data_IF_350421277949
#
_entry.id   IF_350421277949
#
_cell.length_a   1.000
_cell.length_b   1.000
_cell.length_c   1.000
_cell.angle_alpha   90.00
_cell.angle_beta   90.00
_cell.angle_gamma   90.00
#
_symmetry.space_group_name_H-M   'P 1'
#
loop_
_entity.id
_entity.type
_entity.pdbx_description
1 polymer ?
#
# COMPACT_ATOMS: atom_id res chain seq x y z
N UNK A 1 74.02 14.73 6.21
CA UNK A 1 74.62 14.08 4.71
C UNK A 1 73.48 12.42 4.76
N UNK A 2 72.58 13.39 3.44
CA UNK A 2 71.75 12.66 2.65
C UNK A 2 72.02 12.78 1.00
N UNK A 3 72.15 11.91 0.24
CA UNK A 3 72.97 11.96 -1.01
C UNK A 3 71.51 12.75 -1.93
N UNK A 4 72.29 13.52 -2.70
CA UNK A 4 71.77 14.51 -4.09
C UNK A 4 71.22 13.19 -5.05
N UNK A 5 70.56 14.28 -6.03
CA UNK A 5 70.59 14.02 -7.65
C UNK A 5 69.32 13.32 -7.88
N UNK A 6 68.80 14.15 -8.94
CA UNK A 6 68.89 14.88 -9.65
C UNK A 6 67.35 15.15 -11.05
N UNK A 7 67.01 16.34 -10.98
CA UNK A 7 66.45 16.92 -12.25
C UNK A 7 66.95 16.85 -13.85
N UNK A 8 65.78 16.75 -14.76
CA UNK A 8 65.88 16.79 -16.18
C UNK A 8 64.92 16.26 -17.04
N UNK A 9 64.34 16.14 -18.25
CA UNK A 9 63.73 17.43 -18.76
C UNK A 9 62.36 17.60 -19.56
N UNK A 10 62.02 18.19 -19.67
CA UNK A 10 60.41 18.82 -20.60
C UNK A 10 60.52 18.43 -21.90
N UNK A 11 60.59 17.94 -22.61
CA UNK A 11 60.18 17.66 -24.24
C UNK A 11 58.47 18.26 -24.91
N UNK A 12 58.20 19.31 -25.60
CA UNK A 12 56.62 19.98 -25.81
C UNK A 12 56.86 19.78 -27.41
N UNK A 13 55.56 19.15 -28.08
CA UNK A 13 55.09 19.54 -28.92
C UNK A 13 55.85 19.08 -30.76
N UNK A 14 54.35 18.48 -31.02
CA UNK A 14 53.89 18.62 -32.79
C UNK A 14 52.86 18.26 -32.71
N UNK A 15 52.08 19.66 -33.27
CA UNK A 15 50.86 19.22 -34.15
C UNK A 15 50.84 18.66 -35.25
N UNK A 16 49.66 17.74 -35.83
CA UNK A 16 49.56 17.78 -36.95
C UNK A 16 47.85 17.47 -37.62
N UNK A 17 47.60 18.33 -37.98
CA UNK A 17 46.56 18.08 -39.27
C UNK A 17 45.06 17.68 -39.30
N UNK A 18 44.15 18.57 -39.05
CA UNK A 18 42.81 18.58 -39.71
C UNK A 18 42.37 17.24 -40.86
N UNK A 19 41.88 16.70 -40.66
CA UNK A 19 40.72 16.39 -41.79
C UNK A 19 39.45 15.75 -41.43
N UNK A 20 38.17 16.71 -42.07
CA UNK A 20 36.92 17.34 -42.23
C UNK A 20 37.02 15.96 -42.60
N UNK A 21 35.79 15.08 -42.06
CA UNK A 21 34.86 14.22 -42.66
C UNK A 21 33.53 14.73 -42.14
N UNK A 22 32.49 14.96 -43.03
CA UNK A 22 31.51 15.52 -43.53
C UNK A 22 30.16 13.78 -43.32
N UNK A 23 29.95 13.29 -42.37
CA UNK A 23 29.14 12.43 -42.77
C UNK A 23 27.63 12.53 -41.77
N UNK A 24 26.95 13.05 -42.69
CA UNK A 24 25.29 13.83 -42.35
C UNK A 24 24.60 12.46 -42.40
N UNK A 25 24.79 11.25 -41.48
CA UNK A 25 23.94 9.79 -42.04
C UNK A 25 22.56 10.37 -40.40
N UNK A 26 21.55 11.51 -40.89
CA UNK A 26 20.52 10.89 -40.28
C UNK A 26 19.90 9.76 -39.58
N UNK A 27 20.49 9.05 -38.44
CA UNK A 27 20.26 8.11 -37.85
C UNK A 27 18.26 8.00 -36.72
N UNK A 28 17.94 7.69 -38.16
CA UNK A 28 16.33 7.74 -37.23
C UNK A 28 16.14 6.88 -35.84
N UNK A 29 16.22 7.59 -34.97
CA UNK A 29 16.09 6.95 -33.27
C UNK A 29 14.83 6.34 -33.49
N UNK A 30 14.66 5.21 -33.29
CA UNK A 30 13.77 3.92 -33.20
C UNK A 30 13.86 4.46 -31.82
N UNK A 31 12.01 4.98 -31.42
CA UNK A 31 11.48 5.30 -30.03
C UNK A 31 11.91 4.12 -29.19
N UNK A 32 13.23 3.95 -28.54
CA UNK A 32 13.30 3.18 -26.88
C UNK A 32 12.23 2.99 -26.73
N UNK A 33 11.78 1.75 -26.58
CA UNK A 33 10.66 1.22 -25.62
C UNK A 33 11.03 1.68 -24.22
N UNK A 34 10.10 2.64 -22.97
CA UNK A 34 10.00 2.84 -22.50
C UNK A 34 10.94 2.58 -21.07
N UNK A 35 11.83 2.28 -20.82
CA UNK A 35 12.71 2.43 -19.77
C UNK A 35 12.23 1.89 -18.47
N UNK A 36 11.94 0.67 -18.33
CA UNK A 36 11.10 0.46 -16.89
C UNK A 36 12.77 0.32 -15.91
N UNK A 37 12.51 1.68 -15.12
CA UNK A 37 13.11 2.20 -14.24
C UNK A 37 13.58 0.73 -12.96
N UNK A 38 14.32 0.41 -13.28
CA UNK A 38 14.68 -0.80 -12.43
C UNK A 38 14.83 -0.01 -11.26
N UNK A 39 14.43 0.87 -10.49
CA UNK A 39 14.40 1.50 -9.54
C UNK A 39 13.96 1.60 -8.56
N UNK A 40 12.40 1.31 -8.61
CA UNK A 40 11.25 1.21 -7.62
C UNK A 40 10.91 -0.53 -7.31
N UNK A 41 11.43 -1.28 -6.03
CA UNK A 41 11.17 -2.05 -5.63
C UNK A 41 9.85 -1.80 -4.48
N UNK A 42 8.40 -2.76 -5.28
CA UNK A 42 7.56 -2.64 -4.93
C UNK A 42 7.09 -2.66 -3.54
N UNK A 43 6.34 -1.94 -2.92
CA UNK A 43 5.76 -1.97 -1.31
C UNK A 43 4.56 -2.51 -1.41
N UNK A 44 4.66 -3.61 -0.16
CA UNK A 44 3.44 -3.88 0.15
C UNK A 44 3.21 -3.10 1.53
N UNK A 45 2.26 -2.21 1.46
CA UNK A 45 1.93 -1.69 2.60
C UNK A 45 0.49 -2.35 3.57
N UNK A 46 0.70 -2.95 4.89
CA UNK A 46 -0.20 -3.56 5.23
C UNK A 46 -0.49 -3.07 6.52
N UNK A 47 -2.42 -1.94 6.27
CA UNK A 47 -2.79 -1.74 6.78
C UNK A 47 -3.09 -2.37 7.97
N UNK A 48 -2.59 -2.66 9.24
CA UNK A 48 -2.65 -3.26 10.41
C UNK A 48 -2.67 -3.28 11.68
N UNK A 49 -3.40 -4.01 12.48
CA UNK A 49 -3.82 -3.71 13.71
C UNK A 49 -4.75 -4.58 14.44
N UNK A 50 -4.13 -5.31 15.34
CA UNK A 50 -4.77 -6.90 15.72
C UNK A 50 -6.91 -6.13 16.07
N UNK A 51 -7.23 -5.25 16.49
CA UNK A 51 -7.95 -4.85 17.46
C UNK A 51 -9.47 -4.30 16.21
N UNK A 52 -9.83 -4.49 16.21
CA UNK A 52 -11.34 -4.10 15.28
C UNK A 52 -11.94 -2.65 15.78
N UNK A 53 -12.09 -1.63 14.70
CA UNK A 53 -12.11 -0.21 14.97
C UNK A 53 -11.15 0.90 15.11
N UNK A 54 -10.05 0.29 14.93
CA UNK A 54 -8.43 0.85 15.38
C UNK A 54 -8.12 2.01 14.30
N UNK A 55 -9.27 1.61 13.01
CA UNK A 55 -9.13 3.02 11.88
C UNK A 55 -8.58 2.28 10.71
N UNK A 56 -7.90 0.83 10.46
CA UNK A 56 -7.34 0.15 9.15
C UNK A 56 -7.69 0.30 7.94
N UNK A 57 -9.37 0.23 7.84
CA UNK A 57 -10.01 0.70 6.64
C UNK A 57 -9.22 2.29 6.22
N UNK A 58 -9.58 3.22 7.33
CA UNK A 58 -9.34 4.61 7.29
C UNK A 58 -8.27 4.98 6.88
N UNK A 59 -7.08 3.83 7.27
CA UNK A 59 -5.50 4.44 6.96
C UNK A 59 -5.38 3.80 5.24
N UNK A 60 -5.98 2.89 4.93
CA UNK A 60 -6.18 2.19 3.60
C UNK A 60 -6.53 3.28 2.54
N UNK A 61 -7.60 3.93 2.77
CA UNK A 61 -8.52 4.30 2.26
C UNK A 61 -7.39 6.06 2.06
N UNK A 62 -6.79 6.57 3.09
CA UNK A 62 -6.01 7.96 3.14
C UNK A 62 -4.48 7.11 2.21
N UNK A 63 -4.17 6.53 2.17
CA UNK A 63 -3.17 5.60 0.88
C UNK A 63 -3.81 5.68 -0.39
N UNK A 64 -5.02 5.15 -1.05
CA UNK A 64 -5.72 5.61 -1.87
C UNK A 64 -5.75 7.03 -2.29
N UNK A 65 -6.39 7.66 -1.40
CA UNK A 65 -6.60 9.44 -1.67
C UNK A 65 -5.08 9.92 -2.14
N UNK A 66 -3.98 9.04 -1.62
CA UNK A 66 -2.36 9.85 -1.77
C UNK A 66 -2.30 9.02 -3.16
N UNK A 67 -2.81 8.14 -3.52
CA UNK A 67 -1.87 7.27 -4.38
C UNK A 67 -2.22 8.20 -6.17
N UNK A 68 -3.81 8.60 -5.56
CA UNK A 68 -4.49 8.62 -6.51
C UNK A 68 -4.06 10.53 -7.09
N UNK A 69 -4.10 11.46 -5.77
CA UNK A 69 -3.77 12.39 -6.28
C UNK A 69 -2.43 12.36 -6.66
N UNK A 70 -1.61 11.74 -6.59
CA UNK A 70 0.05 11.80 -6.97
C UNK A 70 0.01 11.52 -8.64
N UNK A 71 -1.11 10.85 -9.06
CA UNK A 71 -1.54 9.83 -9.95
C UNK A 71 -0.17 8.80 -10.30
N UNK A 72 0.05 7.87 -9.06
CA UNK A 72 0.89 6.82 -8.69
C UNK A 72 0.18 5.73 -8.74
N UNK A 73 0.62 4.82 -9.50
CA UNK A 73 -0.19 3.23 -9.96
C UNK A 73 -0.24 2.58 -8.52
N UNK A 74 -1.05 1.83 -8.11
CA UNK A 74 -0.85 0.47 -7.03
C UNK A 74 -2.21 -0.26 -7.17
N UNK A 75 -2.10 -1.38 -6.44
CA UNK A 75 -3.16 -2.61 -6.72
C UNK A 75 -3.86 -2.28 -4.87
N UNK A 76 -5.17 -2.19 -4.75
CA UNK A 76 -6.18 -2.25 -3.43
C UNK A 76 -6.38 -3.79 -3.50
N UNK A 77 -5.59 -4.23 -2.36
CA UNK A 77 -5.92 -5.92 -1.30
C UNK A 77 -7.06 -5.50 -0.41
N UNK A 78 -8.41 -5.89 -0.50
CA UNK A 78 -9.37 -5.62 0.63
C UNK A 78 -9.56 -7.06 1.10
N UNK A 79 -8.67 -7.50 2.38
CA UNK A 79 -8.62 -8.89 2.81
C UNK A 79 -10.07 -8.85 4.08
N UNK A 80 -10.36 -7.73 4.31
CA UNK A 80 -11.62 -7.33 4.84
C UNK A 80 -12.78 -8.12 4.39
N UNK A 81 -13.87 -8.83 4.80
CA UNK A 81 -14.82 -9.74 4.58
C UNK A 81 -15.71 -8.54 3.71
N UNK A 82 -15.86 -7.83 4.45
CA UNK A 82 -16.86 -6.47 4.18
C UNK A 82 -16.68 -6.02 3.21
N UNK A 83 -15.38 -5.60 2.38
CA UNK A 83 -14.75 -4.87 1.59
C UNK A 83 -14.83 -3.22 1.86
N UNK A 84 -14.41 -3.26 3.51
CA UNK A 84 -14.45 -2.05 3.41
C UNK A 84 -13.95 -0.70 2.48
N UNK A 85 -12.79 -1.00 2.04
CA UNK A 85 -11.92 -0.01 1.17
C UNK A 85 -12.31 -0.06 -0.34
N UNK A 86 -12.40 -1.49 -0.38
CA UNK A 86 -12.72 -1.94 -2.18
C UNK A 86 -13.90 -1.31 -2.71
N UNK A 87 -14.73 -1.04 -1.60
CA UNK A 87 -16.39 -0.40 -2.06
C UNK A 87 -16.24 0.32 -2.56
N UNK A 88 -15.21 1.50 -1.95
CA UNK A 88 -15.05 2.90 -2.51
C UNK A 88 -14.29 2.78 -3.55
N UNK A 89 -12.92 2.28 -3.28
CA UNK A 89 -12.12 2.69 -4.21
C UNK A 89 -11.83 1.69 -5.37
N UNK A 90 -12.94 0.61 -5.09
CA UNK A 90 -12.72 -0.81 -6.46
C UNK A 90 -13.40 -1.73 -6.76
N UNK A 91 -14.78 -0.75 -6.97
CA UNK A 91 -15.93 -1.38 -7.30
C UNK A 91 -16.41 -2.58 -8.16
N UNK A 92 -15.42 -2.41 -9.46
CA UNK A 92 -15.36 -3.48 -10.47
C UNK A 92 -15.36 -4.78 -9.73
N UNK A 93 -13.61 -4.87 -9.11
CA UNK A 93 -13.77 -5.71 -8.23
C UNK A 93 -14.21 -6.63 -7.03
N UNK A 94 -14.64 -5.29 -6.25
CA UNK A 94 -16.38 -6.20 -5.23
C UNK A 94 -17.17 -6.70 -6.32
N UNK A 95 -17.32 -6.32 -7.48
CA UNK A 95 -18.55 -6.74 -8.32
C UNK A 95 -18.63 -8.13 -8.44
N UNK A 96 -17.41 -8.39 -9.09
CA UNK A 96 -16.89 -9.32 -9.55
C UNK A 96 -17.32 -10.79 -8.50
N UNK A 97 -16.46 -10.22 -7.13
CA UNK A 97 -16.12 -10.99 -6.20
C UNK A 97 -18.07 -11.64 -5.67
N UNK A 98 -18.93 -10.74 -5.46
CA UNK A 98 -20.07 -10.85 -5.44
C UNK A 98 -20.67 -11.79 -6.41
N UNK A 99 -20.56 -11.61 -7.44
CA UNK A 99 -21.12 -12.61 -8.69
C UNK A 99 -20.62 -14.07 -8.90
N UNK A 100 -19.32 -14.08 -8.08
CA UNK A 100 -18.92 -15.51 -7.84
C UNK A 100 -19.98 -16.26 -6.42
N UNK A 101 -20.18 -15.53 -5.18
CA UNK A 101 -20.48 -15.95 -4.20
C UNK A 101 -21.96 -16.32 -4.63
N UNK A 102 -22.75 -15.91 -5.38
CA UNK A 102 -24.03 -15.68 -5.90
C UNK A 102 -24.02 -17.23 -6.68
N UNK A 103 -23.10 -17.21 -7.82
CA UNK A 103 -22.91 -18.78 -8.54
C UNK A 103 -22.53 -19.79 -7.47
N UNK A 104 -22.00 -19.36 -6.39
CA UNK A 104 -21.49 -20.88 -5.59
C UNK A 104 -22.63 -20.98 -5.01
N UNK A 105 -22.98 -19.97 -4.60
CA UNK A 105 -24.74 -20.33 -3.66
C UNK A 105 -25.67 -20.97 -4.50
N UNK A 106 -25.93 -20.88 -5.38
CA UNK A 106 -26.86 -21.34 -6.44
C UNK A 106 -26.71 -22.21 -6.73
N UNK A 107 -25.06 -23.01 -7.10
CA UNK A 107 -24.50 -24.42 -7.43
C UNK A 107 -24.82 -25.54 -6.27
N UNK A 108 -25.08 -24.94 -4.77
CA UNK A 108 -24.98 -25.77 -3.87
C UNK A 108 -26.25 -26.23 -3.66
N UNK A 109 -27.38 -25.23 -4.11
CA UNK A 109 -28.82 -25.42 -3.85
C UNK A 109 -29.14 -26.79 -4.82
N UNK A 110 -28.50 -26.73 -6.10
CA UNK A 110 -29.24 -27.61 -7.53
C UNK A 110 -27.92 -28.77 -7.33
N UNK A 111 -28.50 -29.42 -6.28
CA UNK A 111 -27.89 -31.10 -6.62
C UNK A 111 -28.82 -31.61 -7.81
N UNK A 112 -28.04 -32.52 -8.74
CA UNK A 112 -28.84 -33.64 -9.68
C UNK A 112 -28.60 -32.77 -10.83
N UNK A 113 -28.04 -33.79 -12.01
CA UNK A 113 -28.20 -33.53 -13.54
C UNK A 113 -27.65 -32.73 -14.45
N UNK A 114 -26.61 -33.49 -15.55
CA UNK A 114 -26.60 -32.94 -17.19
C UNK A 114 -26.26 -32.00 -17.44
N UNK A 115 -25.64 -32.23 -18.22
CA UNK A 115 -25.53 -31.66 -19.86
C UNK A 115 -25.17 -30.18 -20.09
N UNK A 116 -23.57 -30.41 -20.57
CA UNK A 116 -22.93 -29.50 -21.71
C UNK A 116 -23.79 -28.29 -22.35
N UNK A 117 -22.84 -27.34 -22.39
CA UNK A 117 -23.01 -26.17 -23.23
C UNK A 117 -22.07 -25.32 -23.41
N UNK A 118 -20.99 -24.87 -23.68
CA UNK A 118 -20.04 -24.14 -25.15
C UNK A 118 -20.69 -22.76 -25.24
N UNK A 119 -19.58 -21.88 -25.49
CA UNK A 119 -20.45 -21.00 -26.31
C UNK A 119 -20.90 -19.77 -25.75
N UNK A 120 -20.47 -18.57 -25.06
CA UNK A 120 -20.16 -17.42 -26.03
C UNK A 120 -19.10 -16.57 -25.55
N UNK A 121 -18.42 -16.07 -26.98
CA UNK A 121 -17.82 -15.26 -27.45
C UNK A 121 -18.66 -13.60 -27.23
N UNK A 122 -18.37 -12.50 -26.48
CA UNK A 122 -18.09 -11.31 -26.95
C UNK A 122 -17.38 -10.55 -26.41
N UNK A 123 -16.60 -9.76 -27.63
CA UNK A 123 -15.34 -9.07 -27.40
C UNK A 123 -15.94 -7.50 -26.74
N UNK A 124 -15.28 -7.42 -25.54
CA UNK A 124 -15.33 -5.97 -25.32
C UNK A 124 -13.84 -5.81 -25.06
N UNK A 125 -12.53 -4.83 -24.96
CA UNK A 125 -11.61 -4.07 -25.51
C UNK A 125 -10.68 -3.72 -23.91
N UNK A 126 -9.78 -4.19 -23.70
CA UNK A 126 -8.86 -4.37 -22.54
C UNK A 126 -9.71 -4.24 -20.81
N UNK A 127 -8.91 -5.00 -20.19
CA UNK A 127 -7.57 -5.71 -19.86
C UNK A 127 -7.36 -6.80 -19.55
N UNK A 128 -6.69 -7.70 -20.16
CA UNK A 128 -7.03 -9.65 -19.62
C UNK A 128 -5.89 -9.68 -18.52
N UNK A 129 -5.09 -9.03 -17.71
CA UNK A 129 -4.35 -9.59 -16.60
C UNK A 129 -4.54 -8.89 -15.73
N UNK A 130 -4.89 -7.51 -15.75
CA UNK A 130 -5.15 -6.83 -14.47
C UNK A 130 -6.21 -7.63 -13.62
N UNK A 131 -7.37 -7.97 -14.27
CA UNK A 131 -8.83 -8.43 -13.68
C UNK A 131 -8.65 -9.87 -13.38
N UNK A 132 -7.89 -10.88 -13.64
CA UNK A 132 -8.19 -12.45 -13.82
C UNK A 132 -7.05 -12.43 -12.26
N UNK A 133 -6.31 -11.78 -12.21
CA UNK A 133 -5.07 -11.82 -10.80
C UNK A 133 -5.96 -11.25 -9.42
N UNK A 134 -6.90 -10.40 -9.24
CA UNK A 134 -7.69 -10.50 -8.10
C UNK A 134 -9.09 -10.52 -8.63
N UNK A 135 -8.83 -12.01 -8.85
CA UNK A 135 -10.66 -12.37 -9.38
C UNK A 135 -11.17 -13.09 -8.45
N UNK A 136 -11.35 -12.91 -6.95
CA UNK A 136 -11.03 -13.67 -5.78
C UNK A 136 -10.42 -13.29 -4.17
N UNK A 137 -10.86 -12.62 -3.61
CA UNK A 137 -10.37 -12.08 -2.51
C UNK A 137 -9.34 -13.16 -1.84
N UNK A 138 -8.89 -11.96 -1.24
CA UNK A 138 -6.97 -12.92 -0.75
C UNK A 138 -7.51 -12.92 0.74
N UNK A 139 -7.44 -14.29 1.43
CA UNK A 139 -7.74 -14.63 2.97
C UNK A 139 -6.83 -14.92 3.64
N UNK A 140 -6.40 -14.39 4.64
CA UNK A 140 -5.22 -14.69 5.98
C UNK A 140 -6.11 -15.19 6.81
N UNK A 141 -6.09 -16.92 6.84
CA UNK A 141 -6.96 -17.74 7.78
C UNK A 141 -5.71 -17.75 8.85
N UNK A 142 -6.28 -17.95 9.79
CA UNK A 142 -5.78 -18.37 11.36
C UNK A 142 -5.36 -19.74 11.01
N UNK A 143 -6.69 -20.48 10.37
CA UNK A 143 -6.22 -22.17 10.31
C UNK A 143 -5.04 -22.27 9.39
N UNK A 144 -4.23 -23.04 9.91
CA UNK A 144 -3.07 -23.40 9.52
C UNK A 144 -3.02 -24.37 7.85
N UNK A 145 -4.22 -25.01 7.98
CA UNK A 145 -5.01 -25.72 6.88
C UNK A 145 -5.16 -25.14 5.78
N UNK A 146 -5.29 -23.55 5.94
CA UNK A 146 -5.42 -22.74 4.79
C UNK A 146 -4.94 -21.46 4.70
N UNK A 147 -3.96 -21.32 5.24
CA UNK A 147 -2.69 -20.52 5.37
C UNK A 147 -2.58 -19.91 3.90
N UNK A 148 -2.15 -21.40 3.05
CA UNK A 148 -2.18 -20.62 1.91
C UNK A 148 -2.80 -19.82 1.03
N UNK A 149 -3.78 -19.73 1.53
CA UNK A 149 -5.04 -19.02 0.51
C UNK A 149 -4.66 -17.02 0.54
N UNK A 150 -2.89 -17.04 1.23
CA UNK A 150 -3.13 -15.60 1.41
C UNK A 150 -1.65 -15.81 0.37
N UNK A 151 -0.95 -16.45 0.00
CA UNK A 151 -0.02 -17.07 -0.97
C UNK A 151 -0.20 -16.32 -2.56
N UNK A 152 -1.44 -16.30 -2.87
CA UNK A 152 -2.07 -15.01 -3.75
C UNK A 152 -1.65 -14.23 -3.98
N UNK A 153 -0.94 -13.62 -2.37
CA UNK A 153 -0.51 -11.80 -2.84
C UNK A 153 0.54 -12.03 -3.58
N UNK A 154 1.47 -13.38 -3.58
CA UNK A 154 2.67 -13.26 -4.15
C UNK A 154 2.63 -13.02 -5.78
N UNK A 155 1.62 -13.87 -6.33
CA UNK A 155 1.39 -13.63 -7.51
C UNK A 155 0.44 -11.90 -8.08
N UNK A 156 0.03 -11.69 -7.20
CA UNK A 156 0.06 -10.09 -7.54
C UNK A 156 1.31 -9.06 -7.43
N UNK A 157 2.07 -9.16 -6.31
CA UNK A 157 3.17 -8.51 -5.84
C UNK A 157 4.85 -9.08 -7.38
N UNK A 158 4.62 -9.96 -7.80
CA UNK A 158 5.75 -10.42 -8.41
C UNK A 158 5.14 -10.31 -10.10
N UNK A 159 3.97 -10.36 -10.64
CA UNK A 159 3.01 -9.89 -11.43
C UNK A 159 3.13 -8.40 -12.14
N UNK A 160 2.48 -7.61 -11.01
CA UNK A 160 2.14 -6.22 -11.14
C UNK A 160 3.18 -5.34 -10.91
N UNK A 161 4.37 -5.71 -10.13
CA UNK A 161 5.44 -4.85 -9.24
C UNK A 161 5.32 -3.29 -9.79
N UNK A 162 4.50 -3.06 -8.46
CA UNK A 162 3.83 -1.85 -8.03
C UNK A 162 3.75 -1.82 -7.02
N UNK A 163 3.11 -0.88 -6.32
CA UNK A 163 2.93 -0.81 -4.56
C UNK A 163 1.69 -1.54 -4.14
N UNK A 164 0.92 -2.43 -3.23
CA UNK A 164 0.41 -2.72 -2.86
C UNK A 164 -0.47 -2.03 -1.76
N UNK A 165 -1.79 -1.61 -1.68
CA UNK A 165 -2.34 -1.06 0.12
C UNK A 165 -2.96 -2.43 0.25
N UNK A 166 -2.62 -3.17 1.02
CA UNK A 166 -3.49 -4.20 1.65
C UNK A 166 -4.35 -3.73 3.23
N UNK A 167 -6.03 -3.56 3.05
CA UNK A 167 -6.68 -3.50 4.28
C UNK A 167 -6.81 -4.83 4.56
N UNK A 168 -5.99 -5.18 5.97
CA UNK A 168 -6.14 -6.28 6.63
C UNK A 168 -7.39 -6.38 7.76
N UNK A 169 -8.16 -7.51 8.04
CA UNK A 169 -9.03 -7.59 9.12
C UNK A 169 -8.88 -7.44 10.21
N UNK A 170 -9.64 -7.10 11.61
CA UNK A 170 -9.12 -7.37 12.46
C UNK A 170 -9.00 -8.86 13.30
N UNK A 171 -8.01 -9.02 14.16
CA UNK A 171 -8.04 -10.77 14.47
C UNK A 171 -7.77 -11.72 13.31
N UNK A 172 -6.49 -10.92 12.57
CA UNK A 172 -6.18 -11.74 11.18
C UNK A 172 -5.15 -13.05 11.27
N UNK A 173 -5.66 -13.72 9.81
CA UNK A 173 -4.37 -14.78 9.46
C UNK A 173 -2.83 -14.25 9.19
N UNK A 174 -2.22 -12.90 9.22
CA UNK A 174 -1.23 -12.53 8.60
C UNK A 174 0.14 -13.24 9.23
N UNK A 175 -0.07 -13.19 10.49
CA UNK A 175 1.12 -13.78 11.13
C UNK A 175 1.67 -15.19 10.60
N UNK A 176 0.83 -16.04 10.42
CA UNK A 176 0.48 -17.10 9.87
C UNK A 176 1.29 -17.41 8.61
N UNK A 177 0.69 -16.49 7.73
CA UNK A 177 1.40 -16.07 6.63
C UNK A 177 2.90 -15.41 6.13
N UNK A 178 3.13 -14.89 7.29
CA UNK A 178 4.33 -14.14 7.25
C UNK A 178 5.11 -15.55 7.86
N UNK A 179 5.08 -16.29 8.71
CA UNK A 179 6.14 -17.25 9.41
C UNK A 179 6.24 -18.61 8.23
N UNK A 180 4.65 -18.95 7.87
CA UNK A 180 4.36 -20.10 6.64
C UNK A 180 5.38 -19.72 5.24
N UNK A 181 5.47 -18.36 4.91
CA UNK A 181 6.29 -18.07 3.61
C UNK A 181 7.57 -17.51 4.02
N UNK A 182 7.93 -17.50 5.67
CA UNK A 182 9.76 -17.12 6.25
C UNK A 182 9.56 -15.72 5.62
N UNK A 183 8.69 -14.65 5.42
CA UNK A 183 8.57 -13.19 5.25
C UNK A 183 9.82 -12.05 5.72
N UNK A 184 9.72 -12.69 7.11
CA UNK A 184 10.65 -11.57 8.19
C UNK A 184 12.10 -12.44 7.38
N UNK A 185 12.64 -13.34 7.62
CA UNK A 185 13.78 -13.57 6.59
C UNK A 185 14.06 -13.18 5.26
N UNK A 186 13.06 -13.17 4.11
CA UNK A 186 12.98 -12.96 3.18
C UNK A 186 12.92 -11.34 3.04
N UNK A 187 12.92 -10.29 4.01
CA UNK A 187 13.41 -8.63 4.68
C UNK A 187 14.51 -8.77 4.69
N UNK A 188 15.29 -10.15 5.34
CA UNK A 188 16.34 -9.79 5.72
C UNK A 188 17.39 -10.13 4.36
N UNK A 189 16.92 -10.41 3.21
CA UNK A 189 18.23 -10.61 2.41
C UNK A 189 18.93 -9.29 1.79
N UNK A 190 19.89 -9.29 1.17
CA UNK A 190 20.74 -8.09 0.71
C UNK A 190 19.81 -7.69 -0.54
N UNK A 191 18.95 -8.44 -1.38
CA UNK A 191 18.51 -7.75 -2.37
C UNK A 191 16.44 -8.26 -1.83
N UNK A 192 15.86 -7.85 -1.33
CA UNK A 192 14.22 -8.19 -1.26
C UNK A 192 13.86 -8.07 -2.32
N UNK A 193 12.84 -8.91 -3.00
CA UNK A 193 12.09 -8.70 -4.12
C UNK A 193 10.79 -7.54 -3.93
N UNK A 194 10.81 -7.11 -3.13
CA UNK A 194 9.83 -6.03 -3.00
C UNK A 194 10.00 -5.73 -1.09
N UNK A 195 9.56 -4.67 -0.61
CA UNK A 195 9.42 -4.42 0.58
C UNK A 195 8.24 -4.18 1.25
N UNK A 196 8.40 -5.16 2.18
CA UNK A 196 6.85 -4.60 3.53
C UNK A 196 7.21 -3.24 4.70
N UNK A 197 6.32 -2.54 4.41
CA UNK A 197 5.75 -1.68 5.57
C UNK A 197 4.65 -2.15 6.11
N UNK A 198 4.43 -2.65 7.84
CA UNK A 198 3.47 -2.72 8.51
C UNK A 198 3.33 -1.34 9.51
N UNK A 199 2.33 -0.84 8.88
CA UNK A 199 1.55 0.05 9.40
C UNK A 199 0.21 -0.64 10.18
N UNK A 200 0.73 -0.47 11.83
CA UNK A 200 -0.46 -0.94 12.79
C UNK A 200 -1.12 0.78 13.13
N UNK A 201 -2.52 0.24 12.86
CA UNK A 201 -3.42 1.27 13.57
C UNK A 201 -3.00 0.89 15.09
N UNK A 202 -3.17 2.02 15.78
CA UNK A 202 -3.56 2.27 17.55
C UNK A 202 -4.35 2.84 17.71
N UNK A 203 -5.36 2.88 18.41
CA UNK A 203 -6.18 3.53 19.24
C UNK A 203 -5.31 3.94 20.81
N UNK A 204 -4.27 3.79 21.13
CA UNK A 204 -3.36 4.18 22.19
C UNK A 204 -3.55 3.34 23.11
N UNK A 205 -4.31 2.99 23.59
CA UNK A 205 -4.40 1.95 25.01
C UNK A 205 -2.98 0.89 24.72
N UNK A 206 -2.43 0.63 26.31
CA UNK A 206 -1.19 -0.24 26.42
C UNK A 206 -1.51 -1.39 25.72
N UNK A 207 -2.04 -1.97 25.38
CA UNK A 207 -2.09 -3.37 25.18
C UNK A 207 -2.23 -3.26 23.76
N UNK A 208 -3.18 -2.18 23.13
CA UNK A 208 -2.94 -2.18 21.57
C UNK A 208 -1.29 -1.88 21.15
N UNK A 209 -0.63 -0.99 22.31
CA UNK A 209 0.52 -0.83 22.20
C UNK A 209 1.58 -1.93 21.74
N UNK A 210 1.12 -2.44 23.34
CA UNK A 210 2.19 -3.98 23.61
C UNK A 210 2.06 -5.06 22.47
N UNK A 211 0.74 -5.18 21.66
CA UNK A 211 0.62 -6.12 20.96
C UNK A 211 1.65 -5.85 19.49
N UNK A 212 1.73 -3.98 18.78
CA UNK A 212 2.54 -3.81 18.13
C UNK A 212 3.73 -3.65 18.51
N UNK A 213 4.39 -3.66 19.31
CA UNK A 213 5.93 -4.20 20.51
C UNK A 213 6.09 -5.29 20.25
N UNK A 214 5.02 -6.47 20.34
CA UNK A 214 5.65 -7.70 20.32
C UNK A 214 5.50 -8.17 19.16
N UNK A 215 4.84 -7.64 18.28
CA UNK A 215 4.79 -7.90 16.31
C UNK A 215 5.91 -7.38 15.99
N UNK A 216 6.67 -6.19 16.37
CA UNK A 216 7.88 -5.61 15.63
C UNK A 216 8.89 -6.69 16.50
N UNK A 217 9.34 -7.31 17.86
CA UNK A 217 9.81 -7.95 18.22
C UNK A 217 9.96 -9.10 17.17
N UNK A 218 8.84 -9.99 17.34
CA UNK A 218 8.62 -11.11 16.20
C UNK A 218 9.23 -10.80 15.18
N UNK A 219 8.68 -9.76 14.30
CA UNK A 219 9.92 -9.61 12.43
C UNK A 219 10.47 -8.28 12.79
N UNK A 220 11.45 -8.16 13.30
CA UNK A 220 12.28 -7.30 13.47
C UNK A 220 13.10 -6.56 11.85
N UNK A 221 13.13 -7.89 10.99
CA UNK A 221 12.99 -7.13 9.29
C UNK A 221 12.17 -6.56 8.22
N UNK A 222 10.92 -6.41 8.95
CA UNK A 222 9.88 -5.57 8.57
C UNK A 222 10.07 -3.59 8.58
N UNK A 223 9.87 -2.88 8.14
CA UNK A 223 9.58 -1.55 8.28
C UNK A 223 8.62 -1.69 9.32
N UNK A 224 8.35 -1.22 10.11
CA UNK A 224 7.38 -0.76 11.27
C UNK A 224 6.75 0.92 11.71
N UNK A 225 5.54 0.80 11.44
CA UNK A 225 4.98 2.39 11.89
C UNK A 225 3.78 1.69 12.52
N UNK A 226 3.70 2.52 13.88
CA UNK A 226 2.97 3.00 14.98
C UNK A 226 2.03 3.90 14.32
N UNK A 227 0.53 3.67 13.93
CA UNK A 227 -0.06 5.05 14.03
C UNK A 227 -0.94 4.83 14.68
N UNK A 228 -0.50 6.17 15.16
CA UNK A 228 -2.02 6.60 15.99
C UNK A 228 -3.29 7.00 15.76
N UNK A 229 -4.74 6.45 15.89
CA UNK A 229 -5.80 7.08 15.35
C UNK A 229 -6.59 8.00 16.61
N UNK A 230 -6.05 9.18 16.21
CA UNK A 230 -6.56 10.10 17.36
C UNK A 230 -7.82 10.87 16.94
N UNK A 231 -8.13 10.37 16.21
CA UNK A 231 -9.69 10.13 15.31
C UNK A 231 -10.48 9.40 16.59
N UNK A 232 -10.15 8.70 16.98
CA UNK A 232 -11.52 7.33 17.79
C UNK A 232 -11.35 7.97 19.40
N UNK A 233 -11.04 8.95 19.64
CA UNK A 233 -11.34 9.60 21.02
C UNK A 233 -12.80 9.79 21.47
N UNK A 234 -13.31 9.07 22.57
CA UNK A 234 -14.89 9.98 22.69
C UNK A 234 -14.57 10.85 23.19
N UNK A 235 -15.84 11.69 23.52
CA UNK A 235 -16.28 13.01 23.30
C UNK A 235 -15.35 13.19 24.84
N UNK A 236 -14.33 12.53 25.51
CA UNK A 236 -13.91 12.91 26.87
C UNK A 236 -12.54 12.34 26.68
N UNK A 237 -11.29 13.64 25.97
CA UNK A 237 -10.27 13.23 25.68
C UNK A 237 -9.41 12.44 26.66
N UNK A 238 -8.75 11.23 26.63
CA UNK A 238 -7.86 10.80 27.34
C UNK A 238 -6.88 10.55 26.78
N UNK A 239 -5.82 11.85 26.52
CA UNK A 239 -4.89 11.96 25.29
C UNK A 239 -3.92 11.67 25.62
N UNK A 240 -3.36 11.23 26.41
CA UNK A 240 -2.04 10.36 27.61
C UNK A 240 -2.00 9.08 27.13
N UNK A 241 -3.08 8.34 26.75
CA UNK A 241 -3.10 6.92 26.25
C UNK A 241 -2.67 7.06 24.88
N UNK A 242 -2.13 7.88 24.15
CA UNK A 242 -1.84 8.30 23.10
C UNK A 242 -0.20 8.07 23.05
N UNK A 243 0.37 8.56 24.53
CA UNK A 243 1.95 8.50 24.68
C UNK A 243 2.43 7.16 25.14
N UNK A 244 3.47 7.00 23.84
CA UNK A 244 4.60 5.97 23.72
C UNK A 244 4.98 4.78 24.87
N UNK A 245 4.33 3.36 25.13
CA UNK A 245 5.00 2.99 26.33
C UNK A 245 6.78 3.14 25.90
N UNK A 246 7.27 2.49 26.93
CA UNK A 246 8.72 2.98 27.36
C UNK A 246 9.90 2.53 26.28
N UNK A 247 9.06 1.04 25.97
CA UNK A 247 9.61 0.22 25.19
C UNK A 247 9.29 0.72 23.57
N UNK A 248 8.16 0.89 23.30
CA UNK A 248 7.47 2.04 21.82
C UNK A 248 8.51 2.82 21.38
N UNK A 249 8.24 3.76 22.54
CA UNK A 249 9.54 4.61 22.47
C UNK A 249 10.80 4.64 22.27
N UNK A 250 11.68 3.91 22.97
CA UNK A 250 12.97 3.35 23.11
C UNK A 250 12.83 2.70 21.37
N UNK A 251 12.23 1.70 20.68
CA UNK A 251 11.90 1.13 19.47
C UNK A 251 12.08 2.40 18.33
N UNK A 252 11.52 3.41 18.73
CA UNK A 252 11.19 4.61 17.76
C UNK A 252 12.64 5.35 17.92
N UNK A 253 12.98 5.64 18.90
CA UNK A 253 14.50 6.35 19.40
C UNK A 253 15.81 5.74 18.51
N UNK A 254 15.52 4.38 18.23
CA UNK A 254 16.25 2.94 17.93
C UNK A 254 16.57 3.20 16.53
N UNK A 255 15.48 3.70 15.79
CA UNK A 255 14.56 4.01 14.46
C UNK A 255 14.27 2.55 13.70
N UNK A 256 14.05 1.43 14.64
CA UNK A 256 13.40 0.32 14.45
C UNK A 256 12.09 0.22 14.23
N UNK A 257 10.89 1.42 14.81
CA UNK A 257 9.56 1.92 14.45
C UNK A 257 9.76 3.45 13.93
N UNK A 258 9.32 3.98 13.08
CA UNK A 258 8.37 5.49 13.10
C UNK A 258 7.09 5.23 13.76
N UNK A 259 6.82 6.53 14.39
CA UNK A 259 5.19 6.64 14.55
C UNK A 259 4.53 7.90 13.92
N UNK A 260 3.57 7.83 13.24
CA UNK A 260 2.45 8.35 13.07
C UNK A 260 1.20 8.72 13.22
N UNK A 261 0.30 9.98 12.81
CA UNK A 261 -0.90 10.06 13.43
C UNK A 261 -1.85 10.15 12.50
N UNK A 262 -3.28 9.57 12.71
CA UNK A 262 -4.55 9.87 11.87
C UNK A 262 -4.77 10.72 12.79
N UNK A 263 -4.88 12.25 12.26
CA UNK A 263 -6.01 13.51 12.88
C UNK A 263 -7.32 12.91 12.99
N UNK A 264 -7.99 14.04 14.05
CA UNK A 264 -9.18 13.56 14.33
C UNK A 264 -10.06 14.68 12.58
N UNK A 265 -11.06 13.92 12.59
CA UNK A 265 -11.82 14.29 11.21
C UNK A 265 -12.68 15.67 11.96
N UNK A 266 -12.57 16.75 11.14
CA UNK A 266 -13.30 17.88 12.10
C UNK A 266 -13.95 18.47 10.41
N UNK A 267 -14.80 17.77 9.98
CA UNK A 267 -15.79 17.87 8.91
C UNK A 267 -16.86 16.93 9.70
N UNK A 268 -18.10 17.40 8.28
CA UNK A 268 -19.05 17.01 8.57
C UNK A 268 -19.11 15.23 8.77
N UNK A 269 -19.54 14.65 9.47
CA UNK A 269 -19.42 13.11 9.66
C UNK A 269 -20.19 12.26 8.38
N UNK A 270 -21.42 13.00 8.09
CA UNK A 270 -22.22 12.45 6.83
C UNK A 270 -20.92 12.01 5.39
N UNK A 271 -20.10 12.43 5.64
CA UNK A 271 -18.98 12.63 4.26
C UNK A 271 -18.34 11.33 4.93
N UNK A 272 -17.75 10.96 5.44
CA UNK A 272 -17.38 9.52 6.00
C UNK A 272 -18.12 8.45 5.89
N UNK A 273 -19.50 8.70 6.03
CA UNK A 273 -20.76 7.74 5.85
C UNK A 273 -20.92 7.31 4.52
N UNK A 274 -20.62 8.19 3.96
CA UNK A 274 -20.72 8.69 1.89
C UNK A 274 -19.21 7.59 1.24
N UNK A 275 -18.32 7.77 2.39
CA UNK A 275 -17.38 6.69 2.07
C UNK A 275 -17.70 5.23 2.11
N UNK A 276 -17.80 4.77 3.33
CA UNK A 276 -18.30 4.09 3.70
C UNK A 276 -19.78 3.20 3.23
N UNK A 277 -20.51 3.84 2.05
CA UNK A 277 -21.45 3.70 1.41
C UNK A 277 -20.67 3.28 -0.15
N UNK A 278 -19.61 3.58 -0.57
CA UNK A 278 -18.78 3.19 -1.72
C UNK A 278 -18.21 4.57 -2.22
N UNK A 279 -18.34 5.58 -2.22
CA UNK A 279 -18.25 6.74 -2.97
C UNK A 279 -16.94 7.05 -2.32
N UNK A 280 -15.79 7.06 -3.49
CA UNK A 280 -14.28 7.77 -2.85
C UNK A 280 -13.91 8.92 -2.15
N UNK A 281 -13.78 9.50 -1.22
CA UNK A 281 -13.73 10.65 -0.91
C UNK A 281 -12.73 11.44 -1.67
N UNK A 282 -11.84 12.13 -2.92
CA UNK A 282 -11.99 12.23 -3.89
C UNK A 282 -13.28 12.94 -4.59
N UNK A 283 -13.50 12.02 -4.72
CA UNK A 283 -15.02 11.80 -5.88
C UNK A 283 -16.18 13.05 -4.86
N UNK A 284 -16.27 12.47 -3.30
CA UNK A 284 -17.18 13.33 -2.96
C UNK A 284 -16.62 14.93 -3.64
N UNK A 285 -15.35 15.35 -2.65
CA UNK A 285 -14.94 16.18 -2.94
C UNK A 285 -14.89 17.33 -4.26
N UNK A 286 -15.25 16.66 -5.34
CA UNK A 286 -15.30 16.70 -6.41
C UNK A 286 -17.44 17.30 -6.61
N UNK A 287 -17.72 16.26 -6.67
CA UNK A 287 -19.33 16.24 -6.95
C UNK A 287 -20.16 16.42 -5.86
N UNK A 288 -19.78 16.35 -4.46
CA UNK A 288 -20.46 16.51 -3.77
C UNK A 288 -21.22 14.96 -3.05
N UNK A 289 -22.00 14.87 -2.04
CA UNK A 289 -22.71 13.40 -1.67
C UNK A 289 -23.89 13.75 -1.68
N UNK A 290 -24.51 12.43 -1.89
CA UNK A 290 -26.43 12.94 -1.35
C UNK A 290 -26.92 13.39 -2.21
N UNK A 291 -26.46 13.99 -3.27
CA UNK A 291 -27.28 14.69 -3.84
C UNK A 291 -26.94 16.41 -3.54
N UNK A 292 -25.79 16.79 -2.74
CA UNK A 292 -25.51 18.20 -1.96
C UNK A 292 -24.07 18.41 -2.11
N UNK A 293 -23.71 19.44 -2.91
CA UNK A 293 -22.40 20.16 -3.04
C UNK A 293 -22.36 20.36 -1.58
N UNK A 294 -20.40 20.24 -1.57
CA UNK A 294 -20.13 21.05 -0.35
C UNK A 294 -20.17 21.97 -0.54
N UNK A 295 -20.06 23.23 0.62
CA UNK A 295 -19.70 24.31 0.86
C UNK A 295 -17.75 24.67 0.49
N UNK A 296 -17.66 25.40 0.14
CA UNK A 296 -15.81 25.45 -0.33
C UNK A 296 -15.11 25.28 0.93
N UNK A 297 -15.68 25.91 2.16
CA UNK A 297 -14.86 25.68 3.71
C UNK A 297 -14.84 24.28 4.06
N UNK A 298 -16.15 23.62 3.35
CA UNK A 298 -15.90 22.08 3.81
C UNK A 298 -15.12 21.07 3.35
N UNK A 299 -15.02 21.81 1.81
CA UNK A 299 -13.84 21.43 0.81
C UNK A 299 -12.52 21.38 1.27
N UNK A 300 -12.28 22.78 2.09
CA UNK A 300 -10.53 23.30 2.59
C UNK A 300 -10.54 22.78 3.79
N UNK A 301 -11.47 22.18 4.60
CA UNK A 301 -11.40 21.48 5.60
C UNK A 301 -11.30 19.92 5.65
N UNK A 302 -11.43 19.59 4.72
CA UNK A 302 -10.78 17.89 4.26
C UNK A 302 -9.86 18.13 3.21
N UNK A 303 -9.05 18.92 2.64
CA UNK A 303 -7.94 18.94 1.92
C UNK A 303 -6.85 19.09 3.03
N UNK A 304 -7.17 20.25 4.05
CA UNK A 304 -6.23 20.45 5.12
C UNK A 304 -5.78 19.01 5.91
N UNK A 305 -7.30 18.62 5.99
CA UNK A 305 -7.20 17.04 6.83
C UNK A 305 -6.33 16.13 6.19
N UNK A 306 -6.81 15.77 4.33
CA UNK A 306 -5.99 14.89 3.70
C UNK A 306 -4.48 15.03 4.00
N UNK A 307 -4.09 16.21 3.48
CA UNK A 307 -2.64 16.81 3.77
C UNK A 307 -1.89 16.53 5.19
N UNK A 308 -2.39 17.13 5.64
CA UNK A 308 -1.69 16.72 7.43
C UNK A 308 -1.48 15.50 7.80
N UNK A 309 -2.67 14.55 7.47
CA UNK A 309 -2.46 13.23 7.59
C UNK A 309 -1.37 12.56 6.44
N UNK A 310 -1.32 12.74 5.91
CA UNK A 310 -0.15 12.54 4.60
C UNK A 310 1.15 13.32 4.90
N UNK A 311 0.87 14.59 5.36
CA UNK A 311 2.62 15.09 5.88
C UNK A 311 3.39 13.62 7.14
N UNK A 312 2.03 13.63 8.27
CA UNK A 312 2.44 12.84 9.01
C UNK A 312 3.10 11.27 8.47
N UNK A 313 2.35 10.52 7.77
CA UNK A 313 3.12 9.48 6.65
C UNK A 313 4.37 9.44 6.23
N UNK A 314 4.37 10.54 5.68
CA UNK A 314 5.83 11.29 4.41
C UNK A 314 6.96 11.22 5.62
N UNK A 315 6.60 12.30 6.96
CA UNK A 315 7.42 12.29 8.15
C UNK A 315 8.16 10.32 8.20
N UNK A 316 7.83 9.55 7.80
CA UNK A 316 8.33 8.20 8.73
C UNK A 316 9.05 7.66 7.73
N UNK A 317 9.21 8.45 6.17
CA UNK A 317 10.25 7.51 5.06
C UNK A 317 9.84 6.42 4.30
N UNK A 318 8.22 6.22 4.44
CA UNK A 318 7.42 5.42 3.79
C UNK A 318 6.62 5.20 3.48
N UNK A 319 5.87 6.23 2.86
CA UNK A 319 5.01 6.73 2.10
C UNK A 319 5.71 8.11 1.39
N UNK A 320 5.63 7.98 0.11
CA UNK A 320 5.92 9.23 -0.55
C UNK A 320 4.54 10.12 -0.96
#
# INVERSE_FOLDING_TARGET
>A
MRSSKKDEPVEQVEAIGEAKIDDSMETTKVPEPPKTDDSNIPTLHLSNGFLGGAGKSTLARLFCERFIKLGRAFTLVDADPNYNVARAYDKETVSLWQQKDIKSSVSSTIGSRFGRSLADKDDAKKSPVSSNILSEQIIFSKDTKFSYLGDRLFDIIYSLKQDIISSLPANDGIDLWLESNNINALMASESPPFRVVNWWCSFGSGTSQQMFVDFVTKYPNLHHVCVFNLGITSAVPNWDRFDPLPLLDKFSQDGKVKIANILPWLADPAILEAVDLGTPLHEIVKNGYNGKQLNPIVKLKIDKWLENNWQSFRNTGHLL
#
